data_IF_468599270338
#
_entry.id   IF_468599270338
#
_cell.length_a   1.000
_cell.length_b   1.000
_cell.length_c   1.000
_cell.angle_alpha   90.00
_cell.angle_beta   90.00
_cell.angle_gamma   90.00
#
_symmetry.space_group_name_H-M   'P 1'
#
loop_
_entity.id
_entity.type
_entity.pdbx_description
1 polymer ?
#
# COMPACT_ATOMS: atom_id res chain seq x y z
N UNK A 1 -7.00 -0.08 10.56
CA UNK A 1 -7.74 -0.29 9.65
C UNK A 1 -6.08 -0.03 8.82
N UNK A 2 -5.56 1.00 8.13
CA UNK A 2 -4.62 1.81 7.66
C UNK A 2 -3.04 0.51 7.74
N UNK A 3 -3.53 0.84 9.62
CA UNK A 3 -1.91 0.15 10.14
C UNK A 3 -2.27 -1.55 10.05
N UNK A 4 -3.24 -1.48 10.21
CA UNK A 4 -3.39 -3.25 10.22
C UNK A 4 -2.77 -3.66 8.66
N UNK A 5 -3.56 -3.13 7.54
CA UNK A 5 -3.20 -3.32 6.07
C UNK A 5 -1.79 -3.11 6.45
N UNK A 6 -1.01 -2.17 6.32
CA UNK A 6 0.71 -2.05 6.50
C UNK A 6 1.12 -3.11 7.60
N UNK A 7 0.29 -3.54 8.53
CA UNK A 7 0.86 -4.53 9.54
C UNK A 7 1.03 -5.98 8.72
N UNK A 8 -0.17 -6.80 8.20
CA UNK A 8 -0.36 -7.93 7.26
C UNK A 8 0.21 -7.39 5.92
N UNK A 9 0.87 -6.63 5.32
CA UNK A 9 1.42 -6.71 4.54
C UNK A 9 3.15 -6.96 4.41
N UNK A 10 4.03 -6.46 5.99
CA UNK A 10 5.07 -7.21 6.42
C UNK A 10 4.79 -8.70 7.12
N UNK A 11 3.46 -9.03 7.09
CA UNK A 11 3.26 -10.43 8.13
C UNK A 11 3.78 -11.10 6.54
N UNK A 12 2.94 -10.79 5.36
CA UNK A 12 3.09 -11.18 4.48
C UNK A 12 4.26 -11.21 3.60
N UNK A 13 5.50 -10.69 4.12
CA UNK A 13 6.63 -10.41 4.02
C UNK A 13 7.14 -9.72 2.50
N UNK A 14 5.99 -8.35 2.15
CA UNK A 14 6.21 -7.45 1.46
C UNK A 14 7.00 -6.43 2.46
N UNK A 15 8.74 -6.10 1.65
CA UNK A 15 9.40 -5.13 2.26
C UNK A 15 9.04 -3.41 2.63
N UNK A 16 7.71 -3.39 2.68
CA UNK A 16 7.33 -2.34 3.14
C UNK A 16 8.07 -1.28 3.93
N UNK A 17 8.36 -0.13 4.26
CA UNK A 17 9.15 0.74 5.30
C UNK A 17 8.29 1.74 5.77
N UNK A 18 8.29 2.34 7.16
CA UNK A 18 7.63 2.98 7.68
C UNK A 18 7.47 4.42 6.60
N UNK A 19 8.41 4.83 5.88
CA UNK A 19 8.71 6.30 4.94
C UNK A 19 7.15 5.56 4.13
N UNK A 20 7.56 4.61 3.98
CA UNK A 20 6.56 4.50 2.66
C UNK A 20 4.97 4.56 2.58
N UNK A 21 4.98 4.08 4.05
CA UNK A 21 3.38 4.06 5.05
C UNK A 21 3.25 5.06 4.82
N UNK A 22 4.06 6.17 5.37
CA UNK A 22 4.23 8.09 5.44
C UNK A 22 3.76 8.43 4.53
N UNK A 23 4.47 8.32 3.29
CA UNK A 23 3.62 8.58 2.19
C UNK A 23 2.60 7.93 1.88
N UNK A 24 2.21 6.78 1.43
CA UNK A 24 0.96 6.69 1.65
C UNK A 24 -0.02 7.68 2.20
N UNK A 25 0.15 7.87 3.40
CA UNK A 25 -0.86 8.85 4.42
C UNK A 25 -1.36 10.13 3.94
N UNK A 26 0.07 10.92 3.66
CA UNK A 26 0.47 12.33 3.06
C UNK A 26 -0.39 12.03 1.69
N UNK A 27 -0.27 11.07 1.02
CA UNK A 27 -1.02 11.03 -0.53
C UNK A 27 -2.88 10.68 -0.26
N UNK A 28 -3.06 10.11 0.74
CA UNK A 28 -4.65 10.02 1.20
C UNK A 28 -4.96 11.43 1.47
N UNK A 29 -4.33 12.02 2.53
CA UNK A 29 -4.50 13.67 2.95
C UNK A 29 -4.56 14.61 2.07
N UNK A 30 -3.74 14.60 0.93
CA UNK A 30 -3.97 15.47 -0.30
C UNK A 30 -4.71 14.85 -1.33
N UNK A 31 -6.00 14.06 -1.27
CA UNK A 31 -6.64 13.67 -2.06
C UNK A 31 -6.12 13.11 -3.37
N UNK A 32 -4.62 12.92 -3.15
CA UNK A 32 -4.21 12.60 -4.46
C UNK A 32 -4.85 11.24 -5.66
N UNK A 33 -5.92 10.76 -4.81
CA UNK A 33 -6.02 9.64 -5.55
C UNK A 33 -7.62 9.66 -5.34
N UNK A 34 -8.77 9.51 -6.81
CA UNK A 34 -9.77 9.45 -6.44
C UNK A 34 -10.56 8.57 -5.15
N UNK A 35 -11.84 8.22 -5.01
CA UNK A 35 -12.01 7.92 -3.66
C UNK A 35 -12.96 6.56 -3.93
N UNK A 36 -12.48 5.74 -5.32
CA UNK A 36 -12.72 4.27 -5.19
C UNK A 36 -11.34 3.31 -4.83
N UNK A 37 -11.47 1.90 -4.77
CA UNK A 37 -11.41 1.15 -4.60
C UNK A 37 -10.10 0.70 -5.30
N UNK A 38 -10.26 0.74 -6.87
CA UNK A 38 -9.20 0.46 -7.60
C UNK A 38 -8.07 1.77 -7.66
N UNK A 39 -8.35 3.05 -7.44
CA UNK A 39 -7.31 3.98 -7.42
C UNK A 39 -6.97 3.97 -5.86
N UNK A 40 -7.17 3.67 -4.71
CA UNK A 40 -6.72 3.51 -3.87
C UNK A 40 -5.72 1.83 -3.62
N UNK A 41 -6.16 1.21 -4.97
CA UNK A 41 -5.06 -0.21 -5.19
C UNK A 41 -3.69 0.29 -5.91
N UNK A 42 -4.04 1.35 -6.35
CA UNK A 42 -3.15 1.78 -7.40
C UNK A 42 -2.01 2.59 -6.74
N UNK A 43 -2.97 3.63 -6.26
CA UNK A 43 -1.70 4.51 -4.81
C UNK A 43 -0.98 3.78 -4.01
N UNK A 44 -1.65 2.85 -3.14
CA UNK A 44 -0.97 2.01 -1.94
C UNK A 44 -0.18 1.03 -2.49
N UNK A 45 0.14 0.28 -3.82
CA UNK A 45 0.69 -0.48 -4.62
C UNK A 45 2.17 0.16 -5.23
N UNK A 46 1.78 1.95 -5.39
CA UNK A 46 2.92 2.37 -5.89
C UNK A 46 3.54 2.95 -4.65
N UNK A 47 2.95 3.25 -3.79
CA UNK A 47 3.37 3.75 -3.06
C UNK A 47 4.19 2.52 -1.66
N UNK A 48 3.79 2.14 -1.55
CA UNK A 48 4.24 0.32 -0.99
C UNK A 48 5.15 -0.41 -1.41
N UNK A 49 5.45 -0.90 -2.76
CA UNK A 49 5.98 -1.83 -3.19
C UNK A 49 6.81 -1.09 -4.11
N UNK A 50 8.09 -1.22 -3.79
CA UNK A 50 9.40 -0.80 -4.83
C UNK A 50 9.88 -2.00 -5.98
N UNK A 51 9.58 -3.12 -5.51
CA UNK A 51 9.61 -4.02 -6.31
C UNK A 51 8.90 -5.19 -6.85
N UNK A 52 8.62 -5.23 -8.24
CA UNK A 52 7.13 -6.07 -8.72
C UNK A 52 7.34 -7.64 -8.70
N UNK A 53 8.21 -7.85 -8.03
CA UNK A 53 8.21 -9.45 -7.61
C UNK A 53 8.24 -9.28 -6.23
N UNK A 54 7.22 -8.48 -5.44
CA UNK A 54 6.48 -8.35 -4.11
C UNK A 54 4.87 -8.01 -4.68
N UNK A 55 4.32 -7.53 -6.07
CA UNK A 55 3.12 -7.97 -6.82
C UNK A 55 2.31 -8.95 -6.29
N UNK A 56 2.73 -9.97 -6.36
CA UNK A 56 1.57 -11.76 -6.11
C UNK A 56 1.17 -11.51 -4.23
N UNK A 57 2.24 -10.91 -3.51
CA UNK A 57 2.06 -10.52 -2.15
C UNK A 57 1.21 -9.77 -1.80
N UNK A 58 1.74 -8.70 -2.30
CA UNK A 58 0.79 -7.27 -1.98
C UNK A 58 -0.78 -7.57 -2.33
N UNK A 59 -1.09 -8.47 -3.32
CA UNK A 59 -2.03 -8.53 -3.96
C UNK A 59 -3.14 -9.65 -3.54
N UNK A 60 -2.40 -10.54 -2.84
CA UNK A 60 -3.25 -11.30 -1.88
C UNK A 60 -3.73 -10.20 -0.27
N UNK A 61 -2.86 -9.76 0.01
CA UNK A 61 -2.87 -8.92 1.40
C UNK A 61 -4.35 -7.91 0.95
N UNK A 62 -4.28 -7.39 -0.43
CA UNK A 62 -5.25 -6.33 -0.61
C UNK A 62 -6.38 -6.90 -0.80
N UNK A 63 -6.56 -8.48 -1.81
CA UNK A 63 -7.82 -9.26 -1.92
C UNK A 63 -9.26 -9.20 -0.93
#
# INVERSE_FOLDING_TARGET
MFTEFFLKLREAKVPATLREYLTLLEALDEDVADTGIEEFYYLSRSALVKDERNFDKFDRVFS
#
